data_IF_510570523625
#
_entry.id   IF_510570523625
#
_cell.length_a   1.000
_cell.length_b   1.000
_cell.length_c   1.000
_cell.angle_alpha   90.00
_cell.angle_beta   90.00
_cell.angle_gamma   90.00
#
_symmetry.space_group_name_H-M   'P 1'
#
loop_
_entity.id
_entity.type
_entity.pdbx_description
1 polymer ?
#
# COMPACT_ATOMS: atom_id res chain seq x y z
N UNK A 1 50.39 21.90 -37.01
CA UNK A 1 49.74 20.78 -37.13
C UNK A 1 49.13 20.16 -35.93
N UNK A 2 48.96 21.96 -35.32
CA UNK A 2 47.22 21.87 -35.58
C UNK A 2 46.66 21.25 -35.99
N UNK A 3 45.28 21.23 -34.77
CA UNK A 3 43.67 21.08 -34.67
C UNK A 3 43.55 19.36 -34.77
N UNK A 4 42.85 19.35 -34.33
CA UNK A 4 41.47 19.55 -34.52
C UNK A 4 40.85 19.30 -32.89
N UNK A 5 39.93 20.44 -32.19
CA UNK A 5 39.22 20.08 -31.17
C UNK A 5 37.82 19.17 -31.53
N UNK A 6 37.58 18.28 -30.15
CA UNK A 6 35.84 17.72 -30.27
C UNK A 6 35.47 18.24 -28.54
N UNK A 7 34.47 19.00 -29.38
CA UNK A 7 33.69 19.15 -28.18
C UNK A 7 32.26 18.47 -28.66
N UNK A 8 31.35 18.04 -27.49
CA UNK A 8 30.25 17.14 -27.97
C UNK A 8 29.80 15.91 -27.11
N UNK A 9 29.10 15.76 -25.84
CA UNK A 9 28.29 16.71 -25.53
C UNK A 9 27.73 16.00 -23.88
N UNK A 10 27.42 17.14 -23.10
CA UNK A 10 27.23 17.40 -21.35
C UNK A 10 25.95 16.39 -21.95
N UNK A 11 25.59 15.26 -21.57
CA UNK A 11 24.48 14.31 -21.43
C UNK A 11 23.96 15.16 -20.46
N UNK A 12 22.99 15.88 -20.87
CA UNK A 12 22.22 16.47 -19.64
C UNK A 12 21.16 15.24 -19.26
N UNK A 13 21.62 14.60 -17.98
CA UNK A 13 20.72 13.54 -17.47
C UNK A 13 19.71 14.44 -17.31
N UNK A 14 18.35 14.59 -17.45
CA UNK A 14 16.68 15.21 -17.42
C UNK A 14 16.78 14.54 -16.13
N UNK A 15 16.51 14.82 -14.77
CA UNK A 15 16.06 14.30 -13.95
C UNK A 15 14.68 13.75 -14.56
N UNK A 16 15.37 12.29 -14.10
CA UNK A 16 13.95 11.27 -14.44
C UNK A 16 13.00 11.33 -13.39
N UNK A 17 11.70 11.39 -13.35
CA UNK A 17 10.71 11.87 -13.03
C UNK A 17 10.57 10.87 -11.64
N UNK A 18 11.05 11.52 -10.38
CA UNK A 18 10.73 10.26 -9.23
C UNK A 18 9.81 9.64 -9.47
N UNK A 19 9.92 7.58 -9.10
CA UNK A 19 9.07 7.08 -8.92
C UNK A 19 7.89 7.83 -8.91
N UNK A 20 6.66 7.18 -8.70
CA UNK A 20 5.48 8.09 -8.50
C UNK A 20 5.70 7.55 -6.84
N UNK A 21 6.05 8.14 -5.96
CA UNK A 21 5.88 8.07 -4.12
C UNK A 21 5.11 6.93 -4.14
N UNK A 22 5.83 5.54 -4.22
CA UNK A 22 5.50 4.92 -2.59
C UNK A 22 4.78 5.43 -1.81
N UNK A 23 3.47 5.47 -1.88
CA UNK A 23 3.06 5.82 -0.27
C UNK A 23 3.78 5.74 0.90
N UNK A 24 5.05 6.93 0.99
CA UNK A 24 5.89 6.59 2.16
C UNK A 24 5.40 5.65 3.83
N UNK A 25 6.34 4.93 3.89
CA UNK A 25 5.42 4.01 5.32
C UNK A 25 5.65 4.95 6.35
N UNK A 26 4.69 5.52 7.57
CA UNK A 26 4.70 6.26 8.27
C UNK A 26 6.26 5.61 9.23
N UNK A 27 6.99 7.08 10.10
CA UNK A 27 8.30 6.74 10.52
C UNK A 27 7.90 7.29 11.76
N UNK A 28 8.88 6.94 13.15
CA UNK A 28 9.09 7.62 14.03
C UNK A 28 8.23 6.61 15.16
N UNK A 29 7.12 6.48 16.26
CA UNK A 29 6.25 5.90 16.87
C UNK A 29 4.89 5.99 16.10
N UNK A 30 4.43 4.74 15.96
CA UNK A 30 3.37 4.68 15.32
C UNK A 30 2.22 3.46 15.53
N UNK A 31 1.30 3.65 14.94
CA UNK A 31 0.20 2.88 15.78
C UNK A 31 -0.08 1.61 14.65
N UNK A 32 0.09 0.30 14.99
CA UNK A 32 -0.46 -0.49 13.93
C UNK A 32 -1.98 -1.23 14.05
N UNK A 33 -2.55 -1.44 13.46
CA UNK A 33 -3.90 -1.73 12.93
C UNK A 33 -3.97 -3.29 12.51
N UNK A 34 -4.12 -4.47 13.29
CA UNK A 34 -4.54 -5.52 13.22
C UNK A 34 -5.72 -6.22 13.37
N UNK A 35 -6.15 -6.90 11.97
CA UNK A 35 -8.11 -6.62 12.13
C UNK A 35 -8.18 -8.37 11.53
N UNK A 36 -9.36 -8.91 11.91
CA UNK A 36 -9.45 -10.33 10.90
C UNK A 36 -11.21 -10.59 11.29
N UNK A 37 -11.48 -11.49 10.74
CA UNK A 37 -13.20 -11.91 10.75
C UNK A 37 -13.00 -12.92 11.66
N UNK A 38 -13.96 -12.65 13.06
CA UNK A 38 -14.23 -14.04 13.46
C UNK A 38 -14.79 -14.69 13.15
N UNK A 39 -13.95 -16.71 13.42
CA UNK A 39 -14.83 -17.54 12.94
C UNK A 39 -14.92 -17.53 11.62
N UNK A 40 -14.04 -16.59 10.57
CA UNK A 40 -13.93 -17.22 9.37
C UNK A 40 -13.84 -18.47 8.61
N UNK A 41 -13.41 -19.25 9.26
CA UNK A 41 -13.06 -20.40 8.86
C UNK A 41 -14.20 -21.28 8.80
N UNK A 42 -15.15 -21.12 9.89
CA UNK A 42 -16.43 -21.80 10.26
C UNK A 42 -17.45 -20.85 9.30
N UNK A 43 -17.43 -19.95 9.03
CA UNK A 43 -18.10 -18.70 8.17
C UNK A 43 -18.08 -19.74 6.70
N UNK A 44 -16.47 -19.55 6.37
CA UNK A 44 -16.61 -20.44 4.92
C UNK A 44 -16.64 -21.56 4.80
N UNK A 45 -16.73 -22.28 5.84
CA UNK A 45 -16.90 -24.24 5.67
C UNK A 45 -18.83 -23.65 5.50
N UNK A 46 -19.16 -23.19 6.24
CA UNK A 46 -20.54 -23.48 6.32
C UNK A 46 -21.89 -22.49 4.98
N UNK A 47 -20.70 -21.42 4.79
CA UNK A 47 -21.55 -20.42 3.41
C UNK A 47 -20.80 -19.90 2.50
N UNK A 48 -20.03 -20.90 1.87
CA UNK A 48 -18.97 -20.13 0.78
C UNK A 48 -19.45 -19.05 -0.24
N UNK A 49 -20.70 -18.75 -0.37
CA UNK A 49 -21.08 -18.39 -1.37
C UNK A 49 -21.53 -16.68 -0.84
N UNK A 50 -21.85 -16.96 0.75
CA UNK A 50 -22.20 -15.77 1.07
C UNK A 50 -20.45 -14.95 1.97
N UNK A 51 -20.21 -15.82 2.53
CA UNK A 51 -18.75 -14.96 2.68
C UNK A 51 -17.71 -14.49 1.59
N UNK A 52 -17.70 -14.78 0.21
CA UNK A 52 -17.36 -14.37 -0.58
C UNK A 52 -17.95 -12.82 -0.86
N UNK A 53 -18.81 -12.04 -0.70
CA UNK A 53 -19.99 -11.33 -0.59
C UNK A 53 -19.54 -10.35 0.80
N UNK A 54 -19.27 -11.30 1.34
CA UNK A 54 -19.11 -10.05 3.19
C UNK A 54 -17.38 -9.97 3.31
N UNK A 55 -16.79 -10.77 2.56
CA UNK A 55 -15.19 -10.30 2.36
C UNK A 55 -15.23 -9.30 1.40
N UNK A 56 -15.95 -9.07 0.01
CA UNK A 56 -15.92 -8.05 -0.97
C UNK A 56 -16.44 -6.61 -0.14
N UNK A 57 -17.20 -6.59 1.12
CA UNK A 57 -17.82 -5.22 1.75
C UNK A 57 -17.16 -4.94 2.62
N UNK A 58 -16.59 -6.06 3.69
CA UNK A 58 -15.00 -5.90 4.40
C UNK A 58 -14.26 -5.32 3.63
N UNK A 59 -13.72 -5.90 2.81
CA UNK A 59 -12.34 -4.95 2.02
C UNK A 59 -12.74 -3.38 1.25
N UNK A 60 -14.02 -3.33 1.02
CA UNK A 60 -14.48 -2.02 0.76
C UNK A 60 -14.30 -1.28 1.92
N UNK A 61 -14.92 -1.62 3.05
CA UNK A 61 -15.10 -0.92 4.12
C UNK A 61 -14.15 -0.86 4.57
N UNK A 62 -12.79 -1.64 5.30
CA UNK A 62 -11.24 -1.39 5.59
C UNK A 62 -10.47 -0.76 5.18
N UNK A 63 -10.32 -0.57 3.48
CA UNK A 63 -9.96 0.51 2.55
C UNK A 63 -10.09 1.59 3.03
N UNK A 64 -11.72 2.33 2.50
CA UNK A 64 -12.09 3.39 3.37
C UNK A 64 -11.69 3.52 4.38
N UNK A 65 -12.02 2.93 5.53
CA UNK A 65 -11.62 3.46 6.78
C UNK A 65 -10.25 3.52 7.44
N UNK A 66 -9.44 3.26 6.60
CA UNK A 66 -7.37 3.03 6.90
C UNK A 66 -7.45 4.47 5.89
N UNK A 67 -7.83 4.41 4.49
CA UNK A 67 -7.44 5.71 3.74
C UNK A 67 -7.57 6.73 4.25
N UNK A 68 -9.32 6.83 4.54
CA UNK A 68 -10.23 7.89 5.11
C UNK A 68 -8.92 8.50 6.22
N UNK A 69 -8.67 7.68 7.06
CA UNK A 69 -7.79 8.50 8.65
C UNK A 69 -6.52 8.55 8.25
N UNK A 70 -6.03 8.59 7.08
CA UNK A 70 -4.24 8.85 6.65
C UNK A 70 -3.60 7.41 6.78
N UNK A 71 -4.00 6.25 7.12
CA UNK A 71 -3.82 4.78 7.43
C UNK A 71 -3.34 4.72 6.30
N UNK A 72 -1.86 3.83 6.06
CA UNK A 72 -1.17 3.10 5.02
C UNK A 72 -1.01 1.75 5.00
N UNK A 73 -1.98 0.76 4.31
CA UNK A 73 -1.52 -0.65 4.37
C UNK A 73 -0.73 -1.35 3.94
N UNK A 74 -0.33 -1.69 4.92
CA UNK A 74 1.03 -2.79 4.92
C UNK A 74 0.52 -3.98 3.81
N UNK A 75 -0.37 -4.82 5.11
CA UNK A 75 -0.83 -6.29 3.71
C UNK A 75 -2.10 -6.25 4.00
N UNK A 76 -2.50 -7.11 3.35
CA UNK A 76 -4.00 -7.95 3.48
C UNK A 76 -3.51 -9.38 3.51
N UNK A 77 -4.06 -10.67 4.27
CA UNK A 77 -4.11 -11.88 4.29
C UNK A 77 -5.63 -12.55 4.68
N UNK A 78 -5.86 -13.10 3.24
CA UNK A 78 -7.12 -13.89 3.61
C UNK A 78 -8.10 -12.64 3.65
N UNK A 79 -8.94 -12.42 5.17
CA UNK A 79 -9.68 -12.02 5.91
C UNK A 79 -9.47 -10.55 6.73
N UNK A 80 -7.55 -10.95 6.78
CA UNK A 80 -7.16 -10.26 7.55
C UNK A 80 -6.41 -8.86 7.28
N UNK A 81 -6.29 -7.79 7.87
CA UNK A 81 -5.88 -6.29 7.78
C UNK A 81 -4.95 -5.58 8.45
N UNK A 82 -3.65 -5.20 7.98
CA UNK A 82 -2.57 -5.40 8.58
C UNK A 82 -2.09 -3.45 8.22
N UNK A 83 -2.75 -2.57 8.75
CA UNK A 83 -2.34 -1.32 8.30
C UNK A 83 -1.67 -0.49 9.65
N UNK A 84 -0.88 0.82 9.17
CA UNK A 84 -0.28 1.46 10.05
C UNK A 84 -0.28 3.07 9.82
N UNK A 85 -0.60 3.50 10.78
CA UNK A 85 -1.30 5.13 10.75
C UNK A 85 0.22 5.85 12.19
N UNK A 86 0.37 7.38 12.17
CA UNK A 86 1.29 8.10 12.34
C UNK A 86 0.95 8.23 13.96
N UNK A 87 -0.68 8.63 14.52
CA UNK A 87 -1.37 8.70 15.36
C UNK A 87 -2.40 7.93 15.84
N UNK A 88 -2.84 7.23 17.12
CA UNK A 88 -3.57 6.63 17.57
C UNK A 88 -4.81 7.67 17.65
#
# INVERSE_FOLDING_TARGET
MDELAVDKGKETIEPSLPPPAESALPSGTVTFLLTDIESSTHLWDSNPELMKAVLADHDAIMRQAIEGNNGVLIKTTGDGWHAVFQSA
#
